data_IF_145137779020
#
_entry.id   IF_145137779020
#
_cell.length_a   1.000
_cell.length_b   1.000
_cell.length_c   1.000
_cell.angle_alpha   90.00
_cell.angle_beta   90.00
_cell.angle_gamma   90.00
#
_symmetry.space_group_name_H-M   'P 1'
#
loop_
_entity.id
_entity.type
_entity.pdbx_description
1 polymer ?
#
# COMPACT_ATOMS: atom_id res chain seq x y z
N UNK A 1 30.23 -0.33 -0.46
CA UNK A 1 29.71 -1.33 -0.06
C UNK A 1 28.90 -0.86 0.97
N UNK A 2 28.01 -1.16 0.59
CA UNK A 2 26.14 -0.53 1.74
C UNK A 2 26.42 -1.85 3.12
N UNK A 3 26.32 -1.30 4.14
CA UNK A 3 26.46 -2.21 5.47
C UNK A 3 24.82 -2.25 5.93
N UNK A 4 24.29 -3.13 6.31
CA UNK A 4 22.90 -3.93 7.10
C UNK A 4 22.21 -2.50 7.35
N UNK A 5 22.89 -1.61 8.10
CA UNK A 5 22.07 -0.44 8.91
C UNK A 5 21.99 0.83 7.80
N UNK A 6 23.16 1.05 7.00
CA UNK A 6 22.82 2.10 5.71
C UNK A 6 21.56 1.15 4.62
N UNK A 7 21.66 0.14 4.88
CA UNK A 7 20.30 -0.57 3.57
C UNK A 7 18.66 -0.20 4.51
N UNK A 8 18.69 -0.59 5.88
CA UNK A 8 18.00 -0.48 6.32
C UNK A 8 17.13 1.09 6.49
N UNK A 9 18.15 1.99 6.27
CA UNK A 9 17.79 3.47 6.10
C UNK A 9 17.29 3.60 5.10
N UNK A 10 17.81 2.92 4.01
CA UNK A 10 17.05 3.08 2.31
C UNK A 10 16.26 2.55 1.81
N UNK A 11 15.66 1.10 3.18
CA UNK A 11 14.90 0.55 2.37
C UNK A 11 13.87 0.80 2.27
N UNK A 12 13.23 1.90 2.58
CA UNK A 12 11.68 2.16 2.53
C UNK A 12 12.12 3.03 1.11
N UNK A 13 12.48 3.72 0.81
CA UNK A 13 12.61 4.44 -0.55
C UNK A 13 13.29 3.49 -1.81
N UNK A 14 13.44 1.70 -1.35
CA UNK A 14 14.32 1.21 -2.21
C UNK A 14 12.47 0.29 -2.56
N UNK A 15 12.16 0.45 -1.74
CA UNK A 15 10.44 -0.26 -1.78
C UNK A 15 9.70 0.35 -2.51
N UNK A 16 9.97 2.05 -2.29
CA UNK A 16 8.78 3.03 -3.13
C UNK A 16 9.58 3.18 -4.79
N UNK A 17 10.43 2.14 -5.14
CA UNK A 17 11.01 2.55 -5.98
C UNK A 17 12.02 3.90 -6.62
N UNK A 18 11.57 4.53 -5.86
CA UNK A 18 12.16 6.25 -5.94
C UNK A 18 13.19 6.49 -6.48
N UNK A 19 14.49 5.43 -6.33
CA UNK A 19 15.54 5.63 -7.02
C UNK A 19 15.95 4.49 -8.00
N UNK A 20 16.14 5.32 -8.86
CA UNK A 20 17.21 5.05 -9.78
C UNK A 20 18.47 5.48 -10.31
N UNK A 21 19.38 4.35 -10.28
CA UNK A 21 20.85 4.43 -10.72
C UNK A 21 21.70 3.65 -9.84
N UNK A 22 22.75 4.05 -9.67
CA UNK A 22 23.53 3.32 -9.46
C UNK A 22 23.80 2.82 -7.95
N UNK A 23 23.14 3.70 -6.99
CA UNK A 23 22.32 3.07 -6.06
C UNK A 23 20.84 1.59 -5.33
N UNK A 24 20.33 1.51 -6.69
CA UNK A 24 20.10 0.66 -6.85
C UNK A 24 20.95 -0.91 -7.15
N UNK A 25 21.45 -0.71 -8.00
CA UNK A 25 22.77 -1.55 -8.24
C UNK A 25 23.67 -1.87 -6.76
N UNK A 26 24.02 -0.83 -6.17
CA UNK A 26 24.58 -0.97 -4.85
C UNK A 26 23.72 -2.53 -4.29
N UNK A 27 22.86 -1.70 -3.66
CA UNK A 27 21.33 -2.10 -2.95
C UNK A 27 21.10 -3.84 -3.51
N UNK A 28 21.35 -4.24 -4.73
CA UNK A 28 21.06 -5.00 -5.31
C UNK A 28 22.24 -6.56 -5.41
N UNK A 29 23.45 -5.69 -5.17
CA UNK A 29 24.57 -6.51 -4.48
C UNK A 29 24.77 -7.04 -3.32
N UNK A 30 24.13 -5.90 -2.49
CA UNK A 30 24.13 -6.36 -1.12
C UNK A 30 23.48 -7.42 -1.02
N UNK A 31 21.81 -7.25 -1.32
CA UNK A 31 21.39 -8.08 -1.34
C UNK A 31 21.46 -9.93 -1.86
N UNK A 32 22.11 -9.63 -2.94
CA UNK A 32 22.95 -10.96 -3.19
C UNK A 32 23.36 -11.44 -2.26
N UNK A 33 24.38 -10.52 -1.47
CA UNK A 33 25.42 -11.47 -0.36
C UNK A 33 24.86 -11.59 0.94
N UNK A 34 23.73 -10.55 1.37
CA UNK A 34 23.83 -10.79 2.55
C UNK A 34 22.16 -10.87 2.99
N UNK A 35 22.18 -12.38 3.26
CA UNK A 35 20.68 -13.21 3.88
C UNK A 35 19.71 -12.18 4.42
N UNK A 36 20.10 -11.54 5.42
CA UNK A 36 19.18 -10.93 6.89
C UNK A 36 18.78 -9.90 6.34
N UNK A 37 19.51 -8.55 5.23
CA UNK A 37 18.76 -7.72 4.63
C UNK A 37 17.97 -8.06 3.58
N UNK A 38 18.00 -9.02 2.83
CA UNK A 38 17.40 -10.01 1.76
C UNK A 38 15.77 -10.72 2.65
N UNK A 39 15.74 -11.37 4.08
CA UNK A 39 15.05 -11.67 5.11
C UNK A 39 14.16 -10.52 5.40
N UNK A 40 14.81 -9.51 6.05
CA UNK A 40 14.15 -7.92 6.06
C UNK A 40 13.35 -7.48 4.68
N UNK A 41 13.93 -7.63 3.70
CA UNK A 41 13.00 -6.43 2.58
C UNK A 41 12.24 -7.21 2.08
N UNK A 42 11.81 -8.85 2.10
CA UNK A 42 10.53 -9.59 1.88
C UNK A 42 9.25 -9.06 2.74
N UNK A 43 10.04 -9.37 4.41
CA UNK A 43 9.41 -8.95 5.69
C UNK A 43 8.59 -7.57 5.08
N UNK A 44 9.25 -6.38 5.09
CA UNK A 44 8.83 -5.15 4.62
C UNK A 44 7.61 -5.21 3.71
N UNK A 45 8.19 -5.77 2.90
CA UNK A 45 7.12 -6.20 1.18
C UNK A 45 6.14 -6.47 1.69
N UNK A 46 6.09 -7.33 2.31
CA UNK A 46 4.70 -8.49 3.09
C UNK A 46 4.02 -7.37 3.80
N UNK A 47 4.50 -6.90 4.75
CA UNK A 47 3.55 -5.99 6.00
C UNK A 47 2.85 -4.67 4.92
N UNK A 48 3.82 -3.91 4.07
CA UNK A 48 3.21 -3.36 2.93
C UNK A 48 1.85 -3.95 2.30
N UNK A 49 2.09 -5.31 1.57
CA UNK A 49 1.09 -5.66 0.83
C UNK A 49 0.00 -6.24 1.53
N UNK A 50 0.21 -6.11 3.32
CA UNK A 50 -0.96 -6.20 3.63
C UNK A 50 -1.55 -5.13 4.25
N UNK A 51 -1.01 -4.40 4.51
CA UNK A 51 -1.27 -2.90 4.58
C UNK A 51 -2.54 -2.50 3.75
N UNK A 52 -2.03 -2.87 2.31
CA UNK A 52 -2.45 -1.69 0.96
C UNK A 52 -3.86 -3.14 1.26
N UNK A 53 -3.53 -4.43 1.26
CA UNK A 53 -4.74 -5.21 1.40
C UNK A 53 -6.26 -4.59 2.68
N UNK A 54 -5.07 -4.64 3.50
CA UNK A 54 -6.63 -3.89 4.79
C UNK A 54 -6.98 -2.56 4.14
N UNK A 55 -6.40 -1.88 3.67
CA UNK A 55 -6.90 -0.19 3.34
C UNK A 55 -7.72 -0.69 2.20
N UNK A 56 -7.49 -1.37 0.82
CA UNK A 56 -8.46 -1.63 -0.21
C UNK A 56 -10.06 -2.30 0.30
N UNK A 57 -9.63 -3.40 1.83
CA UNK A 57 -10.91 -3.83 2.19
C UNK A 57 -11.78 -2.53 2.60
N UNK A 58 -11.34 -1.96 3.67
CA UNK A 58 -11.79 -1.04 4.20
C UNK A 58 -12.39 0.35 3.29
N UNK A 59 -11.67 0.46 2.74
CA UNK A 59 -12.50 1.56 1.27
C UNK A 59 -13.21 0.77 0.52
N UNK A 60 -13.76 -0.07 0.12
CA UNK A 60 -14.74 -1.18 -0.67
C UNK A 60 -15.85 -0.96 0.62
N UNK A 61 -15.71 -1.77 1.65
CA UNK A 61 -16.78 -1.45 2.99
C UNK A 61 -16.76 -0.04 3.19
N UNK A 62 -16.31 1.21 3.46
CA UNK A 62 -16.94 2.38 3.10
C UNK A 62 -17.91 2.97 2.59
N UNK A 63 -17.33 2.66 1.25
CA UNK A 63 -18.17 2.71 -0.20
C UNK A 63 -19.98 2.10 -0.44
N UNK A 64 -19.73 0.75 0.46
CA UNK A 64 -20.73 0.13 0.53
C UNK A 64 -21.44 0.73 1.04
N UNK A 65 -21.21 1.14 2.63
CA UNK A 65 -21.65 1.87 3.41
C UNK A 65 -22.10 3.39 3.15
N UNK A 66 -21.32 4.00 2.45
CA UNK A 66 -21.58 5.25 2.21
C UNK A 66 -23.07 5.31 1.17
N UNK A 67 -22.93 4.38 0.47
CA UNK A 67 -24.30 4.64 -0.61
C UNK A 67 -25.47 3.97 0.49
N UNK A 68 -25.24 3.36 0.95
CA UNK A 68 -26.80 2.61 2.18
C UNK A 68 -26.96 3.73 2.66
N UNK A 69 -25.99 4.44 3.24
CA UNK A 69 -26.54 5.61 4.02
C UNK A 69 -27.28 7.13 3.16
N UNK A 70 -26.29 7.40 1.94
CA UNK A 70 -27.34 8.32 1.18
C UNK A 70 -28.50 7.80 0.07
N UNK A 71 -29.22 6.54 0.09
CA UNK A 71 -29.88 6.35 -0.30
C UNK A 71 -30.89 6.34 0.90
N UNK A 72 -30.18 6.68 1.88
CA UNK A 72 -31.45 6.38 3.33
C UNK A 72 -31.86 7.83 3.15
N UNK A 73 -31.26 9.04 2.99
CA UNK A 73 -31.16 10.53 3.71
C UNK A 73 -31.73 10.98 1.82
N UNK A 74 -31.92 10.83 1.04
CA UNK A 74 -33.13 11.00 -0.19
C UNK A 74 -34.10 9.72 -0.58
N UNK A 75 -34.96 10.23 0.77
CA UNK A 75 -36.54 9.76 0.30
C UNK A 75 -36.89 10.09 -1.57
N UNK A 76 -37.33 9.35 -2.21
CA UNK A 76 -38.07 9.47 -3.38
C UNK A 76 -39.13 10.50 -3.34
N UNK A 77 -38.87 11.70 -4.71
CA UNK A 77 -40.19 12.10 -4.33
C UNK A 77 -41.70 11.82 -4.69
N UNK A 78 -42.34 12.34 -3.41
CA UNK A 78 -43.58 11.43 -4.09
C UNK A 78 -44.00 11.73 -5.32
N UNK A 79 -44.65 10.23 -5.93
CA UNK A 79 -45.08 9.82 -7.26
C UNK A 79 -46.37 11.13 -7.10
N UNK A 80 -46.54 12.29 -7.33
CA UNK A 80 -48.15 12.86 -7.61
C UNK A 80 -48.23 12.42 -8.96
N UNK A 81 -49.03 11.31 -9.34
CA UNK A 81 -50.17 11.00 -9.92
C UNK A 81 -51.40 11.77 -9.91
N UNK A 82 -51.48 12.55 -10.41
CA UNK A 82 -52.87 13.71 -10.98
C UNK A 82 -52.93 13.75 -12.86
N UNK A 83 -54.18 14.32 -12.46
CA UNK A 83 -54.96 13.34 -14.08
C UNK A 83 -54.92 14.20 -15.10
#
# INVERSE_FOLDING_TARGET
>A
MLNCKQFTDLASDHIDLQRTGWKRVEIRLHLMICRHCRRFSRHLDRSRQTGAAIAEQLWRSDSEQSEAIFSKIIPSPPSDKAP
#
